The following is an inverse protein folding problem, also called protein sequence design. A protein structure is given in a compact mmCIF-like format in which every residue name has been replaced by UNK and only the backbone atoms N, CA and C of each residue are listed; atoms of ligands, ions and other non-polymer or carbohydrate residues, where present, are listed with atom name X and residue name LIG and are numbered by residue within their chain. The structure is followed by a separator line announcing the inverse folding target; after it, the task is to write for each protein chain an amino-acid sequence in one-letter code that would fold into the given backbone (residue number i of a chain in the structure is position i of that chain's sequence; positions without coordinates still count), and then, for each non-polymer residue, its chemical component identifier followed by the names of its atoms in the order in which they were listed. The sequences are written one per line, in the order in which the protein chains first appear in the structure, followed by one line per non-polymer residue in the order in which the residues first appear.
data_IF_991836795857
#
_entry.id   IF_991836795857
#
_cell.length_a   1.000
_cell.length_b   1.000
_cell.length_c   1.000
_cell.angle_alpha   90.00
_cell.angle_beta   90.00
_cell.angle_gamma   90.00
#
_symmetry.space_group_name_H-M   'P 1'
#
loop_
_entity.id
_entity.type
_entity.pdbx_description
1 polymer ?
#
# COMPACT_ATOMS: atom_id res chain seq x y z
N UNK A 1 -20.17 0.39 -7.61
CA UNK A 1 -20.24 0.88 -6.04
C UNK A 1 -21.22 -0.05 -5.36
N UNK A 2 -20.34 -0.86 -4.66
CA UNK A 2 -21.44 -1.31 -3.14
C UNK A 2 -21.07 -0.04 -2.25
N UNK A 3 -22.14 0.88 -2.03
CA UNK A 3 -22.13 2.04 -1.23
C UNK A 3 -21.79 1.33 0.02
N UNK A 4 -20.90 1.82 0.79
CA UNK A 4 -21.05 0.84 2.35
C UNK A 4 -22.70 1.71 2.89
N UNK A 5 -23.75 0.70 3.12
CA UNK A 5 -24.87 1.15 4.11
C UNK A 5 -24.55 2.33 5.02
N UNK A 6 -25.10 3.51 4.79
CA UNK A 6 -24.97 4.59 6.31
C UNK A 6 -24.81 3.89 7.72
N UNK A 7 -25.84 3.17 7.47
CA UNK A 7 -25.79 2.14 9.24
C UNK A 7 -23.88 1.55 9.25
N UNK A 8 -23.55 1.20 8.28
CA UNK A 8 -22.23 0.27 8.27
C UNK A 8 -21.47 1.47 8.45
N UNK A 9 -21.28 2.29 7.98
CA UNK A 9 -20.47 3.53 7.60
C UNK A 9 -20.11 4.25 8.82
N UNK A 10 -21.72 4.72 9.78
CA UNK A 10 -21.35 5.25 11.01
C UNK A 10 -21.05 4.01 12.26
N UNK A 11 -21.20 2.77 11.84
CA UNK A 11 -20.76 1.46 12.81
C UNK A 11 -19.16 1.72 12.70
N UNK A 12 -18.85 1.81 11.40
CA UNK A 12 -17.18 1.85 11.07
C UNK A 12 -16.49 3.10 11.70
N UNK A 13 -16.95 4.37 11.82
CA UNK A 13 -16.63 5.44 12.54
C UNK A 13 -16.87 5.29 13.96
N UNK A 14 -18.13 4.61 14.69
CA UNK A 14 -17.75 4.56 16.25
C UNK A 14 -17.28 3.53 16.59
N UNK A 15 -16.72 2.38 15.52
CA UNK A 15 -15.70 1.57 16.36
C UNK A 15 -14.16 1.93 15.96
N UNK A 16 -13.92 2.62 15.28
CA UNK A 16 -12.66 4.28 15.17
C UNK A 16 -12.23 4.47 15.73
N UNK A 17 -10.91 5.16 16.11
CA UNK A 17 -10.79 6.00 17.04
C UNK A 17 -10.40 7.31 16.28
N UNK A 18 -10.51 8.59 17.24
CA UNK A 18 -9.98 9.49 16.95
C UNK A 18 -8.52 9.48 16.82
N UNK A 19 -7.61 10.38 15.89
CA UNK A 19 -6.54 10.61 15.05
C UNK A 19 -6.02 12.25 15.06
N UNK A 20 -5.05 12.66 15.21
CA UNK A 20 -5.00 14.02 14.79
C UNK A 20 -3.85 13.71 13.72
N UNK A 21 -3.97 14.24 12.72
CA UNK A 21 -2.94 14.81 11.82
C UNK A 21 -1.61 15.83 12.45
N UNK A 22 -0.59 15.26 12.29
CA UNK A 22 0.63 16.28 13.32
C UNK A 22 1.13 16.52 11.75
N UNK A 23 1.68 15.72 10.86
CA UNK A 23 2.39 16.68 9.88
C UNK A 23 1.93 15.73 8.56
N UNK A 24 1.83 16.80 7.43
CA UNK A 24 1.80 16.62 6.15
C UNK A 24 2.18 17.31 5.07
N UNK A 25 3.25 16.33 4.13
CA UNK A 25 4.34 16.04 3.64
C UNK A 25 4.26 15.96 2.02
N UNK A 26 4.68 17.06 1.22
CA UNK A 26 4.96 16.58 -0.24
C UNK A 26 6.26 15.58 -0.44
N UNK A 27 6.79 14.59 0.01
CA UNK A 27 7.92 14.17 -0.09
C UNK A 27 8.42 14.36 -1.51
N UNK A 28 7.89 14.06 -2.77
CA UNK A 28 7.96 13.77 -4.16
C UNK A 28 6.30 14.46 -5.00
N UNK A 29 6.36 14.90 -6.24
CA UNK A 29 5.44 15.57 -6.52
C UNK A 29 3.89 14.67 -6.81
N UNK A 30 3.76 13.59 -6.80
CA UNK A 30 2.79 12.56 -7.10
C UNK A 30 2.65 11.70 -5.33
N UNK A 31 3.70 12.60 -4.52
CA UNK A 31 3.52 11.07 -3.33
C UNK A 31 2.97 12.51 -1.93
N UNK A 32 2.34 11.88 -1.07
CA UNK A 32 1.54 13.09 -0.12
C UNK A 32 1.97 11.90 1.10
N UNK A 33 2.76 12.12 2.28
CA UNK A 33 2.67 11.48 3.55
C UNK A 33 1.72 12.63 4.54
N UNK A 34 1.39 11.88 5.44
CA UNK A 34 0.53 12.31 6.40
C UNK A 34 0.96 11.58 7.64
N UNK A 35 1.52 12.25 8.90
CA UNK A 35 1.56 12.15 10.01
C UNK A 35 0.22 11.78 10.62
N UNK A 36 -0.19 10.61 11.93
CA UNK A 36 -1.42 10.56 12.84
C UNK A 36 -0.54 10.55 13.76
N UNK A 37 -0.96 10.98 15.12
CA UNK A 37 -0.96 10.59 16.41
C UNK A 37 -2.40 10.39 16.79
N UNK A 38 -2.11 9.14 17.85
CA UNK A 38 -3.17 9.06 19.14
C UNK A 38 -2.84 7.77 20.54
N UNK A 39 -2.83 8.09 21.22
CA UNK A 39 -2.52 7.39 22.44
C UNK A 39 -3.39 6.09 22.15
N UNK A 40 -4.43 5.79 21.62
CA UNK A 40 -5.08 4.26 20.75
C UNK A 40 -4.25 3.53 19.81
N UNK A 41 -3.46 3.84 19.01
CA UNK A 41 -1.96 3.35 18.23
C UNK A 41 -1.06 2.95 19.13
N UNK A 42 -1.13 2.84 20.29
CA UNK A 42 -0.15 2.27 21.65
C UNK A 42 -0.76 1.26 21.74
N UNK A 43 -1.90 0.28 21.66
CA UNK A 43 -2.53 -0.47 22.43
C UNK A 43 -2.57 -1.38 21.08
N UNK A 44 -2.44 -1.17 19.79
CA UNK A 44 -2.82 -1.17 18.41
C UNK A 44 -1.40 -2.71 18.32
N UNK A 45 -1.55 -3.64 17.85
CA UNK A 45 -0.52 -4.55 16.61
C UNK A 45 -0.98 -4.65 14.93
N UNK A 46 -0.21 -4.20 14.84
CA UNK A 46 -0.23 -3.45 13.60
C UNK A 46 0.53 -4.52 12.36
N UNK A 47 0.11 -5.53 11.66
CA UNK A 47 0.71 -6.46 10.98
C UNK A 47 1.28 -5.55 9.61
N UNK A 48 1.95 -5.55 8.78
CA UNK A 48 2.81 -5.12 7.51
C UNK A 48 1.86 -4.72 6.25
N UNK A 49 0.58 -5.72 6.48
CA UNK A 49 -0.29 -5.73 5.41
C UNK A 49 -1.90 -4.92 5.61
N UNK A 50 -1.65 -4.78 6.58
CA UNK A 50 -3.04 -4.33 7.56
C UNK A 50 -3.53 -2.93 6.97
N UNK A 51 -4.54 -2.44 6.93
CA UNK A 51 -5.33 -1.62 6.21
C UNK A 51 -6.51 -0.86 6.94
N UNK A 52 -6.03 0.50 6.83
CA UNK A 52 -6.63 1.32 7.71
C UNK A 52 -7.56 2.03 6.87
N UNK A 53 -8.98 2.87 7.25
CA UNK A 53 -9.81 3.15 6.28
C UNK A 53 -10.44 4.64 6.79
N UNK A 54 -10.60 5.75 6.12
CA UNK A 54 -10.54 7.03 6.05
C UNK A 54 -11.95 7.27 5.25
N UNK A 55 -12.87 8.10 5.89
CA UNK A 55 -14.35 8.34 5.55
C UNK A 55 -14.22 9.46 4.58
N UNK A 56 -14.60 9.78 3.50
CA UNK A 56 -13.97 10.24 2.53
C UNK A 56 -15.49 11.35 2.35
N UNK A 57 -16.73 10.32 2.43
CA UNK A 57 -18.22 10.94 2.13
C UNK A 57 -18.95 10.03 2.73
N UNK A 58 -20.14 10.37 2.74
CA UNK A 58 -21.61 9.85 3.62
C UNK A 58 -21.22 8.50 3.89
N UNK A 59 -21.20 7.23 2.42
CA UNK A 59 -21.22 5.83 2.37
C UNK A 59 -20.24 5.57 1.61
N UNK A 60 -18.81 6.44 1.64
CA UNK A 60 -17.45 6.17 0.99
C UNK A 60 -16.57 6.29 1.59
N UNK A 61 -15.50 5.12 1.87
CA UNK A 61 -14.20 4.95 2.29
C UNK A 61 -12.86 5.06 1.49
N UNK A 62 -11.75 5.10 1.93
CA UNK A 62 -10.77 5.00 1.48
C UNK A 62 -9.15 4.30 2.67
N UNK A 63 -9.00 3.27 1.86
CA UNK A 63 -7.98 2.25 2.12
C UNK A 63 -6.55 2.83 2.13
N UNK A 64 -5.51 2.81 3.10
CA UNK A 64 -4.75 2.75 2.86
C UNK A 64 -3.89 1.67 4.04
N UNK A 65 -2.83 1.50 3.57
CA UNK A 65 -1.86 0.32 4.08
C UNK A 65 -0.96 1.29 5.43
N UNK A 66 -0.56 1.64 6.43
CA UNK A 66 -0.32 2.54 6.85
C UNK A 66 1.55 2.06 6.66
N UNK A 67 2.35 3.12 6.17
CA UNK A 67 3.94 2.74 5.75
C UNK A 67 4.98 2.39 6.50
N UNK A 68 3.99 3.25 8.39
CA UNK A 68 5.20 2.82 9.03
C UNK A 68 3.60 3.32 10.40
N UNK A 69 4.28 2.42 12.00
CA UNK A 69 3.92 2.33 12.95
C UNK A 69 4.53 2.38 14.10
N UNK A 70 4.94 3.23 15.01
CA UNK A 70 5.46 3.68 15.94
C UNK A 70 4.75 3.31 17.41
N UNK A 71 4.36 1.95 17.60
CA UNK A 71 3.55 1.60 18.47
C UNK A 71 4.02 2.29 20.67
N UNK A 72 5.48 2.59 21.14
CA UNK A 72 5.96 3.66 21.70
C UNK A 72 5.56 5.12 21.21
N UNK A 73 5.71 5.48 19.90
CA UNK A 73 5.48 6.66 19.90
C UNK A 73 3.44 7.04 20.15
N UNK A 74 2.99 6.15 19.77
CA UNK A 74 1.18 6.29 19.26
C UNK A 74 1.26 7.08 17.88
N UNK A 75 2.30 6.40 16.97
CA UNK A 75 2.38 7.45 16.02
C UNK A 75 2.32 6.17 14.81
N UNK A 76 1.81 6.99 13.38
CA UNK A 76 1.95 6.09 12.31
C UNK A 76 1.92 6.95 10.96
N UNK A 77 2.29 6.63 9.67
CA UNK A 77 2.52 7.47 8.51
C UNK A 77 1.40 6.81 7.66
N UNK A 78 0.72 7.61 7.13
CA UNK A 78 0.52 7.13 5.65
C UNK A 78 0.63 7.50 4.40
N UNK A 79 2.09 6.87 3.41
CA UNK A 79 1.64 7.44 2.23
C UNK A 79 0.64 7.14 0.90
N UNK A 80 0.30 8.23 0.37
CA UNK A 80 -0.55 8.24 -0.58
C UNK A 80 0.31 8.91 -2.05
N UNK A 81 -0.59 8.02 -3.07
CA UNK A 81 -0.34 8.65 -4.24
C UNK A 81 -1.24 9.26 -4.77
N UNK A 82 -0.87 10.59 -5.39
CA UNK A 82 -1.75 11.50 -5.92
C UNK A 82 -2.01 11.37 -6.84
N UNK A 83 -2.97 10.74 -7.62
CA UNK A 83 -2.83 10.84 -9.43
C UNK A 83 -3.05 11.99 -10.20
N UNK A 84 -3.11 13.53 -9.46
CA UNK A 84 -3.66 14.23 -10.15
C UNK A 84 -5.38 14.85 -10.81
N UNK A 85 -6.32 13.73 -10.42
CA UNK A 85 -7.27 13.78 -10.96
C UNK A 85 -8.51 14.76 -9.72
N UNK A 86 -8.21 16.30 -10.13
CA UNK A 86 -9.32 17.19 -9.48
C UNK A 86 -10.48 16.70 -8.80
N UNK A 87 -11.28 15.61 -9.35
CA UNK A 87 -12.48 15.10 -8.52
C UNK A 87 -12.81 14.23 -8.25
N UNK A 88 -11.21 13.18 -7.96
CA UNK A 88 -11.47 11.79 -7.27
C UNK A 88 -11.97 12.19 -5.61
N UNK A 89 -13.37 11.31 -4.93
CA UNK A 89 -13.37 11.86 -3.81
C UNK A 89 -12.19 11.17 -2.26
N UNK A 90 -11.78 10.41 -2.81
CA UNK A 90 -10.24 10.48 -1.99
C UNK A 90 -9.60 11.99 -2.33
N UNK A 91 -9.35 12.64 -3.07
CA UNK A 91 -8.48 13.55 -3.07
C UNK A 91 -9.01 14.90 -2.10
N UNK A 92 -10.27 15.32 -2.23
CA UNK A 92 -10.59 16.39 -1.45
C UNK A 92 -10.69 16.00 -0.07
N UNK A 93 -10.50 14.90 0.71
CA UNK A 93 -10.02 14.58 2.18
C UNK A 93 -8.56 14.81 2.37
N UNK A 94 -7.82 13.97 1.18
CA UNK A 94 -6.42 14.29 1.26
C UNK A 94 -5.92 15.57 1.50
N UNK A 95 -6.50 16.24 0.35
CA UNK A 95 -6.43 17.98 0.51
C UNK A 95 -6.48 19.02 1.38
N UNK A 96 -7.69 18.50 2.33
CA UNK A 96 -8.28 18.89 3.19
C UNK A 96 -7.24 19.14 4.83
N UNK A 97 -6.28 17.60 4.54
CA UNK A 97 -6.11 17.37 6.39
C UNK A 97 -4.58 18.61 5.87
N UNK A 98 -4.61 18.74 7.68
CA UNK A 98 -3.11 19.69 7.86
C UNK A 98 -3.20 19.66 9.47
N UNK A 99 -1.90 19.99 9.53
CA UNK A 99 -1.83 19.40 11.00
C UNK A 99 -2.66 20.16 12.05
N UNK A 100 -3.17 19.37 13.02
CA UNK A 100 -4.09 19.61 14.00
C UNK A 100 -5.10 19.24 13.65
N UNK A 101 -5.57 18.49 12.43
CA UNK A 101 -7.35 18.29 12.03
C UNK A 101 -7.19 16.73 12.51
N UNK A 102 -8.35 16.88 13.00
CA UNK A 102 -8.91 15.03 13.69
C UNK A 102 -9.69 14.39 12.31
N UNK A 103 -9.24 13.32 12.22
CA UNK A 103 -9.75 12.37 11.38
C UNK A 103 -9.96 10.66 12.52
N UNK A 104 -11.24 10.28 12.20
CA UNK A 104 -11.48 8.88 12.72
C UNK A 104 -10.78 8.12 11.96
N UNK A 105 -9.75 7.15 13.33
CA UNK A 105 -8.87 6.12 11.95
C UNK A 105 -9.45 4.45 12.35
N UNK A 106 -10.46 3.92 11.32
CA UNK A 106 -11.49 3.10 11.01
C UNK A 106 -10.72 1.89 10.82
N UNK A 107 -10.46 1.16 11.78
CA UNK A 107 -9.87 -0.46 11.77
C UNK A 107 -8.59 -0.25 11.14
N UNK A 108 -7.61 -1.46 11.42
CA UNK A 108 -6.19 -2.03 11.24
C UNK A 108 -6.06 -2.79 10.34
N UNK A 109 -7.34 -4.55 10.89
CA UNK A 109 -7.37 -5.74 9.94
C UNK A 109 -8.83 -5.30 9.07
N UNK A 110 -8.58 -5.81 7.60
CA UNK A 110 -9.92 -6.27 6.66
C UNK A 110 -9.42 -7.74 6.56
N UNK A 111 -10.53 -8.48 6.50
CA UNK A 111 -10.02 -10.12 6.77
C UNK A 111 -9.73 -10.54 5.11
N UNK A 112 -10.00 -9.06 4.19
CA UNK A 112 -9.33 -9.63 2.82
C UNK A 112 -7.77 -8.80 2.22
N UNK A 113 -7.41 -8.23 3.38
CA UNK A 113 -6.18 -7.89 3.25
C UNK A 113 -5.34 -8.80 3.36
N UNK A 114 -4.60 -9.20 2.70
CA UNK A 114 -2.74 -9.59 2.50
C UNK A 114 -2.53 -9.94 4.39
N UNK A 115 -2.12 -11.42 4.45
CA UNK A 115 -1.69 -11.68 5.58
C UNK A 115 0.04 -11.92 5.65
N UNK A 116 0.57 -11.09 6.29
CA UNK A 116 2.15 -11.63 6.38
C UNK A 116 2.07 -13.10 6.57
N UNK A 117 3.16 -14.02 6.06
CA UNK A 117 3.26 -15.46 6.92
C UNK A 117 4.51 -15.61 7.24
N UNK A 118 6.23 -14.57 7.47
CA UNK A 118 7.11 -14.83 7.82
C UNK A 118 7.82 -15.76 6.94
N UNK A 119 7.62 -15.38 5.92
CA UNK A 119 8.33 -16.18 4.69
C UNK A 119 10.01 -16.30 4.95
N UNK A 120 11.02 -16.97 4.71
CA UNK A 120 12.25 -16.77 4.87
C UNK A 120 12.42 -16.43 3.47
N UNK A 121 11.69 -16.15 2.40
CA UNK A 121 11.50 -15.45 1.17
C UNK A 121 10.74 -14.77 0.57
N UNK A 122 10.81 -13.37 0.39
CA UNK A 122 9.47 -13.34 -0.03
C UNK A 122 9.39 -12.29 -1.50
N UNK A 123 8.50 -12.23 -2.37
CA UNK A 123 9.02 -11.46 -3.56
C UNK A 123 7.28 -10.28 -3.42
N UNK A 124 7.68 -8.82 -3.04
CA UNK A 124 6.48 -8.02 -3.02
C UNK A 124 6.52 -7.27 -4.44
N UNK A 125 5.47 -6.69 -5.66
CA UNK A 125 5.23 -5.89 -6.44
C UNK A 125 3.88 -5.20 -6.31
N UNK A 126 4.22 -4.14 -7.04
CA UNK A 126 2.75 -3.13 -7.28
C UNK A 126 3.74 -1.85 -7.85
N UNK A 127 2.63 -0.73 -8.13
CA UNK A 127 3.12 0.40 -8.09
C UNK A 127 2.86 1.42 -7.09
N UNK A 128 2.78 3.21 -7.68
CA UNK A 128 3.25 4.03 -6.52
C UNK A 128 1.97 4.16 -5.48
N UNK A 129 0.67 3.55 -5.88
CA UNK A 129 -0.35 3.70 -4.78
C UNK A 129 0.00 2.47 -3.33
N UNK A 130 0.97 1.65 -3.76
CA UNK A 130 1.27 0.44 -3.16
C UNK A 130 2.66 0.78 -2.25
N UNK A 131 2.96 1.66 -2.30
CA UNK A 131 4.95 2.32 -1.64
C UNK A 131 3.99 2.11 -0.22
N UNK A 132 3.35 2.30 0.38
CA UNK A 132 3.13 1.97 2.06
C UNK A 132 3.18 1.11 2.14
N UNK A 133 2.69 -0.24 1.41
CA UNK A 133 2.84 -1.56 1.93
C UNK A 133 3.86 -1.93 1.66
N UNK A 134 4.91 -1.46 0.30
CA UNK A 134 6.13 -1.93 0.18
C UNK A 134 7.73 -1.58 1.71
N UNK A 135 6.87 -0.46 2.04
CA UNK A 135 7.86 0.27 3.13
C UNK A 135 7.62 -0.43 4.70
N UNK A 136 6.09 -1.10 4.91
CA UNK A 136 5.97 -2.28 5.52
C UNK A 136 6.40 -3.27 5.99
N UNK A 137 6.11 -4.44 4.48
CA UNK A 137 7.02 -5.28 4.18
C UNK A 137 8.23 -4.91 4.85
N UNK A 138 8.79 -4.30 3.90
CA UNK A 138 10.56 -3.97 4.20
C UNK A 138 10.68 -3.93 5.71
N UNK A 139 10.60 -2.57 6.13
CA UNK A 139 10.69 -2.95 7.43
C UNK A 139 10.29 -4.25 8.48
N UNK A 140 9.14 -4.99 8.32
CA UNK A 140 8.82 -6.31 9.19
C UNK A 140 9.76 -7.08 8.77
N UNK A 141 10.19 -7.47 7.28
CA UNK A 141 11.40 -8.59 6.38
C UNK A 141 12.34 -7.90 7.05
N UNK A 142 12.82 -7.06 7.17
CA UNK A 142 14.32 -6.96 8.09
C UNK A 142 14.12 -7.10 9.59
N UNK A 143 13.22 -6.73 10.40
CA UNK A 143 12.76 -6.82 11.48
C UNK A 143 13.25 -8.62 11.71
N UNK A 144 12.80 -9.21 11.18
CA UNK A 144 12.95 -10.94 10.62
C UNK A 144 13.91 -11.90 9.93
N UNK A 145 14.63 -10.89 9.36
CA UNK A 145 15.62 -11.29 8.69
C UNK A 145 15.21 -12.33 7.51
N UNK A 146 13.93 -11.94 7.13
CA UNK A 146 12.92 -12.07 5.70
C UNK A 146 14.22 -11.53 4.41
N UNK A 147 14.27 -12.56 3.71
CA UNK A 147 14.73 -11.95 2.33
C UNK A 147 13.87 -11.26 1.38
N UNK A 148 13.57 -10.40 1.06
CA UNK A 148 12.59 -9.65 0.41
C UNK A 148 13.36 -8.89 -0.89
N UNK A 149 12.66 -9.33 -1.84
CA UNK A 149 12.81 -8.97 -2.94
C UNK A 149 11.73 -7.93 -3.18
N UNK A 150 11.64 -6.26 -3.29
CA UNK A 150 10.70 -5.50 -4.07
C UNK A 150 10.81 -4.71 -5.29
N UNK A 151 10.11 -4.65 -6.13
CA UNK A 151 9.84 -3.92 -7.25
C UNK A 151 8.72 -3.27 -7.59
N UNK A 152 8.94 -1.90 -8.07
CA UNK A 152 7.68 -1.16 -8.11
C UNK A 152 8.16 -0.04 -8.93
N UNK A 153 7.02 0.27 -9.85
CA UNK A 153 6.87 1.00 -11.13
C UNK A 153 6.45 2.21 -10.32
N UNK A 154 6.61 3.66 -10.79
CA UNK A 154 6.62 5.08 -9.96
C UNK A 154 6.67 5.96 -11.41
N UNK A 155 5.97 7.15 -11.07
CA UNK A 155 6.70 8.65 -11.70
C UNK A 155 7.97 8.64 -11.97
N UNK A 156 8.51 9.13 -13.08
CA UNK A 156 9.90 9.42 -13.15
C UNK A 156 10.09 10.08 -12.13
N UNK A 157 9.19 11.56 -11.94
CA UNK A 157 9.77 12.54 -10.97
C UNK A 157 10.00 12.20 -9.23
N UNK A 158 8.96 10.73 -8.85
CA UNK A 158 8.92 10.60 -7.78
C UNK A 158 10.07 9.20 -7.35
N UNK A 159 11.22 8.99 -8.36
CA UNK A 159 12.19 7.88 -8.11
C UNK A 159 12.95 7.93 -7.44
N UNK A 160 13.55 9.63 -7.14
CA UNK A 160 15.08 9.43 -5.85
C UNK A 160 14.24 9.21 -5.06
N UNK A 161 12.98 9.83 -4.59
CA UNK A 161 12.45 9.70 -3.00
C UNK A 161 12.19 8.08 -2.90
N UNK A 162 11.81 7.58 -3.53
CA UNK A 162 10.89 6.03 -3.90
C UNK A 162 12.72 5.02 -3.42
N UNK A 163 13.66 5.36 -4.35
CA UNK A 163 15.09 4.78 -4.26
C UNK A 163 15.27 5.42 -2.36
N UNK A 164 15.10 6.05 -1.74
CA UNK A 164 15.53 6.43 -0.70
C UNK A 164 14.30 5.60 0.54
N UNK A 165 13.08 5.76 0.43
CA UNK A 165 12.34 5.10 0.54
C UNK A 165 12.48 3.36 0.78
N UNK A 166 12.84 2.80 -0.47
CA UNK A 166 12.97 1.17 -0.60
C UNK A 166 14.56 0.82 -1.18
N UNK A 167 15.23 1.31 -0.53
CA UNK A 167 16.96 1.02 -0.62
C UNK A 167 17.33 -0.02 -1.63
N UNK A 168 16.49 -1.00 -1.57
CA UNK A 168 17.26 -2.51 -2.11
C UNK A 168 15.85 -2.57 -3.19
N UNK A 169 15.39 -1.94 -3.43
CA UNK A 169 13.99 -2.15 -4.33
C UNK A 169 14.42 -1.96 -5.67
N UNK A 170 14.11 -2.63 -7.09
CA UNK A 170 13.86 -2.03 -8.43
C UNK A 170 13.17 -1.37 -8.22
N UNK A 171 13.03 0.38 -8.27
CA UNK A 171 12.22 1.27 -8.55
C UNK A 171 12.67 1.44 -10.44
N UNK A 172 11.43 1.41 -10.81
CA UNK A 172 11.05 0.90 -12.27
C UNK A 172 10.75 2.74 -12.56
N UNK A 173 10.55 3.26 -13.79
CA UNK A 173 9.74 4.46 -14.11
C UNK A 173 8.18 4.08 -14.73
N UNK A 174 7.31 4.57 -14.41
CA UNK A 174 6.24 3.65 -15.50
C UNK A 174 5.92 4.02 -16.48
N UNK A 175 5.33 3.31 -17.82
CA UNK A 175 5.22 3.41 -18.97
C UNK A 175 3.47 3.78 -19.27
N UNK A 176 3.41 4.24 -20.55
CA UNK A 176 2.10 4.54 -21.02
C UNK A 176 1.21 3.58 -20.39
N UNK A 177 1.31 2.22 -20.13
CA UNK A 177 0.59 1.50 -19.73
C UNK A 177 0.40 1.10 -18.25
N UNK A 178 -0.17 1.02 -17.72
CA UNK A 178 0.14 0.28 -15.84
C UNK A 178 0.55 -1.34 -16.02
N UNK A 179 1.67 -1.22 -15.47
CA UNK A 179 2.40 -2.10 -14.67
C UNK A 179 3.53 -2.74 -16.32
N UNK A 180 3.58 -1.92 -17.09
CA UNK A 180 4.47 -2.42 -18.19
C UNK A 180 5.53 -2.38 -18.18
N UNK A 181 6.43 -1.78 -17.38
CA UNK A 181 7.32 -1.51 -16.80
C UNK A 181 7.98 -2.98 -15.96
N UNK A 182 7.21 -3.11 -15.06
CA UNK A 182 7.13 -4.36 -14.02
C UNK A 182 6.92 -5.62 -15.00
N UNK A 183 6.52 -5.84 -16.14
CA UNK A 183 6.02 -6.82 -17.15
C UNK A 183 7.10 -6.86 -17.65
N UNK A 184 8.28 -5.80 -18.08
CA UNK A 184 9.16 -5.58 -18.91
C UNK A 184 10.44 -6.03 -17.88
N UNK A 185 10.32 -5.62 -16.99
CA UNK A 185 11.66 -6.42 -15.64
C UNK A 185 11.41 -7.92 -15.59
N UNK A 186 10.01 -8.67 -15.59
CA UNK A 186 9.66 -9.88 -15.03
C UNK A 186 10.44 -10.46 -16.12
N UNK A 187 10.64 -9.97 -17.36
CA UNK A 187 10.72 -11.19 -18.91
C UNK A 187 12.46 -11.50 -18.36
N UNK A 188 12.88 -10.14 -17.79
CA UNK A 188 14.34 -10.58 -17.57
C UNK A 188 15.16 -11.12 -16.10
N UNK A 189 13.44 -10.88 -15.18
CA UNK A 189 14.14 -11.31 -13.77
C UNK A 189 14.11 -12.73 -13.14
N UNK A 190 14.32 -13.43 -13.96
CA UNK A 190 14.14 -14.95 -14.10
C UNK A 190 15.13 -15.60 -13.29
N UNK A 191 16.36 -15.32 -13.25
CA UNK A 191 16.98 -15.75 -12.89
C UNK A 191 17.38 -15.23 -10.97
N UNK A 192 17.08 -13.96 -11.52
CA UNK A 192 17.04 -13.18 -9.83
C UNK A 192 15.90 -13.94 -8.97
N UNK A 193 14.82 -14.03 -9.40
CA UNK A 193 13.37 -14.49 -8.51
C UNK A 193 13.57 -16.32 -8.14
N UNK A 194 13.75 -16.88 -9.41
CA UNK A 194 15.00 -18.27 -8.82
C UNK A 194 16.01 -18.28 -8.35
N UNK A 195 16.81 -17.32 -7.79
CA UNK A 195 17.70 -17.54 -6.89
C UNK A 195 17.31 -17.15 -5.27
N UNK A 196 16.53 -16.23 -5.63
CA UNK A 196 15.59 -15.69 -4.30
C UNK A 196 14.72 -17.07 -3.86
N UNK A 197 13.95 -17.64 -4.27
CA UNK A 197 13.10 -18.69 -4.26
C UNK A 197 11.99 -18.92 -3.54
N UNK A 198 11.06 -17.25 -3.39
CA UNK A 198 10.21 -16.63 -3.10
C UNK A 198 9.06 -18.01 -2.34
N UNK A 199 8.74 -17.77 -1.39
CA UNK A 199 8.21 -18.78 -0.92
C UNK A 199 6.92 -18.42 -0.34
N UNK A 200 6.65 -16.81 -0.75
CA UNK A 200 5.44 -15.86 -1.35
C UNK A 200 5.16 -14.89 -1.85
N UNK A 201 4.77 -14.69 -3.27
CA UNK A 201 4.86 -13.67 -3.24
C UNK A 201 3.63 -12.53 -3.42
N UNK A 202 3.53 -11.35 -2.93
CA UNK A 202 3.05 -10.15 -2.77
C UNK A 202 2.44 -9.04 -4.15
N UNK A 203 1.41 -9.57 -5.06
CA UNK A 203 1.16 -7.99 -5.82
C UNK A 203 -0.04 -7.46 -5.35
N UNK A 204 0.32 -6.01 -5.68
CA UNK A 204 -0.84 -5.16 -5.53
C UNK A 204 -0.49 -3.68 -6.45
N UNK A 205 -1.86 -3.03 -5.96
CA UNK A 205 -1.66 -1.57 -7.04
C UNK A 205 -2.63 -2.11 -8.22
N UNK A 206 -2.68 -1.63 -9.74
CA UNK A 206 -3.36 -1.97 -10.69
C UNK A 206 -3.83 -3.18 -10.60
N UNK A 207 -5.14 -3.34 -10.83
CA UNK A 207 -5.72 -5.08 -10.87
C UNK A 207 -5.61 -5.24 -12.23
N UNK A 208 -5.72 -5.06 -13.10
CA UNK A 208 -5.39 -5.50 -14.68
C UNK A 208 -3.29 -6.33 -14.87
N UNK A 209 -2.38 -5.39 -14.26
CA UNK A 209 -1.04 -5.30 -14.22
C UNK A 209 -0.86 -6.70 -13.41
N UNK A 210 -1.51 -6.51 -12.05
CA UNK A 210 -1.58 -7.54 -11.04
C UNK A 210 -1.83 -9.12 -11.72
N UNK A 211 -3.26 -9.19 -12.47
CA UNK A 211 -3.42 -10.59 -12.80
C UNK A 211 -2.21 -10.92 -13.79
N UNK A 212 -1.62 -10.16 -14.85
CA UNK A 212 -0.69 -10.25 -16.05
C UNK A 212 0.46 -10.86 -14.83
N UNK A 213 1.27 -9.94 -14.21
CA UNK A 213 2.29 -10.33 -13.40
C UNK A 213 1.71 -11.90 -12.55
N UNK A 214 1.00 -11.81 -11.61
CA UNK A 214 0.37 -13.10 -11.67
C UNK A 214 0.72 -14.13 -12.18
N UNK A 215 -0.08 -14.17 -13.64
CA UNK A 215 0.11 -15.07 -14.31
C UNK A 215 1.98 -15.18 -15.17
N UNK A 216 2.49 -14.37 -14.90
CA UNK A 216 4.25 -14.73 -15.32
C UNK A 216 4.91 -15.71 -14.53
N UNK A 217 4.29 -15.18 -13.11
CA UNK A 217 5.33 -15.74 -11.52
C UNK A 217 4.76 -16.87 -12.06
N UNK A 218 3.83 -17.69 -12.31
CA UNK A 218 3.06 -19.20 -12.45
C UNK A 218 3.71 -19.75 -13.34
N UNK A 219 3.91 -18.99 -14.36
CA UNK A 219 5.06 -19.39 -15.99
C UNK A 219 6.35 -19.89 -15.08
N UNK A 220 6.65 -19.17 -14.44
CA UNK A 220 7.78 -19.16 -13.50
C UNK A 220 8.19 -20.42 -12.34
N UNK A 221 7.04 -20.95 -12.40
CA UNK A 221 6.91 -22.09 -11.54
C UNK A 221 6.60 -21.69 -9.90
N UNK A 222 6.34 -20.62 -9.98
CA UNK A 222 5.82 -19.82 -8.19
C UNK A 222 4.44 -20.77 -8.30
N UNK A 223 4.05 -21.84 -7.23
CA UNK A 223 2.63 -22.06 -6.94
C UNK A 223 2.12 -21.06 -6.93
N UNK A 224 0.41 -21.35 -6.92
CA UNK A 224 -0.62 -20.33 -6.86
C UNK A 224 -0.91 -20.29 -5.87
N UNK A 225 -0.36 -21.00 -4.64
CA UNK A 225 -1.24 -20.44 -3.27
C UNK A 225 -0.05 -20.08 -2.64
N UNK A 226 1.25 -19.82 -2.96
CA UNK A 226 2.06 -18.89 -3.18
C UNK A 226 2.53 -17.60 -3.37
N UNK A 227 1.20 -17.04 -4.18
CA UNK A 227 0.74 -15.44 -4.86
C UNK A 227 -0.09 -15.13 -4.57
N UNK A 228 0.13 -14.06 -3.69
CA UNK A 228 -0.89 -13.48 -3.17
C UNK A 228 -1.63 -12.20 -4.04
N UNK A 229 -2.74 -12.04 -4.19
CA UNK A 229 -2.70 -10.66 -4.95
C UNK A 229 -3.96 -9.59 -4.23
N UNK A 230 -3.71 -8.44 -3.97
CA UNK A 230 -4.78 -7.53 -3.45
C UNK A 230 -4.74 -6.62 -4.44
N UNK A 231 -5.18 -5.97 -5.60
CA UNK A 231 -5.65 -4.90 -6.35
C UNK A 231 -6.60 -3.86 -5.72
N UNK A 232 -5.81 -2.40 -5.48
CA UNK A 232 -5.78 -1.28 -4.97
C UNK A 232 -7.27 -0.50 -5.53
N UNK A 233 -6.81 -0.90 -7.05
CA UNK A 233 -7.36 0.54 -8.23
C UNK A 233 -7.70 -0.45 -9.50
N UNK A 234 -8.53 -0.30 -10.02
CA UNK A 234 -8.63 -0.63 -11.92
C UNK A 234 -9.23 0.33 -12.60
N UNK A 235 -8.58 0.57 -14.05
CA UNK A 235 -9.35 1.23 -14.81
C UNK A 235 -10.77 1.22 -14.72
N UNK A 236 -11.18 2.28 -14.80
CA UNK A 236 -12.66 2.06 -14.88
C UNK A 236 -13.48 1.95 -13.25
N UNK A 237 -12.77 1.54 -12.53
CA UNK A 237 -13.39 1.22 -11.42
C UNK A 237 -13.11 2.54 -9.79
N UNK A 238 -14.42 2.85 -9.17
CA UNK A 238 -14.24 3.60 -8.27
C UNK A 238 -14.25 2.64 -6.97
N UNK A 239 -13.51 2.76 -5.67
CA UNK A 239 -13.22 2.20 -4.37
C UNK A 239 -13.43 0.45 -4.45
N UNK A 240 -12.08 -0.07 -4.71
CA UNK A 240 -12.22 -1.18 -4.28
C UNK A 240 -11.55 -2.02 -3.06
#
# INVERSE_FOLDING_TARGET
MARVPKVLAEYAQRRGFATEVTAVERPSPSLLRIAFHSPSLRSRDVSPCDVTAFRVGDNDFRHYTPESHDREAGTATVLVHHHGLADAPGLHLIESLAPGSEIVWCGLESARSFRWTSPRAALAMGDASTLGLMAALTEHANAEGTRLLVAVEVEPPDRDYVRTLLPDAVVLSEGKEHGAALDEWLAEADERIRGLAPQTAYLAGHGGSVQRQRHRLRTLGLDRRAIRTQPYWATGRTGL
#
